data_IF_133962367483
#
_entry.id   IF_133962367483
#
_cell.length_a   1.000
_cell.length_b   1.000
_cell.length_c   1.000
_cell.angle_alpha   90.00
_cell.angle_beta   90.00
_cell.angle_gamma   90.00
#
_symmetry.space_group_name_H-M   'P 1'
#
loop_
_entity.id
_entity.type
_entity.pdbx_description
1 polymer ?
#
# COMPACT_ATOMS: atom_id res chain seq x y z
N UNK A 1 -6.74 -27.02 9.91
CA UNK A 1 -6.82 -25.93 8.72
C UNK A 1 -5.73 -25.80 8.08
N UNK A 2 -5.43 -25.37 6.91
CA UNK A 2 -3.92 -24.88 5.99
C UNK A 2 -3.62 -23.65 6.80
N UNK A 3 -2.12 -23.51 7.07
CA UNK A 3 -2.00 -22.32 7.47
C UNK A 3 -2.26 -21.46 6.19
N UNK A 4 -2.98 -20.04 6.52
CA UNK A 4 -3.06 -19.21 5.76
C UNK A 4 -1.89 -18.57 5.23
N UNK A 5 -2.07 -18.91 3.60
CA UNK A 5 -0.39 -18.60 3.03
C UNK A 5 -0.44 -16.81 2.96
N UNK A 6 0.75 -16.05 3.73
CA UNK A 6 0.75 -14.75 3.76
C UNK A 6 1.49 -14.45 1.89
N UNK A 7 0.48 -13.40 1.94
CA UNK A 7 0.92 -13.13 0.63
C UNK A 7 1.42 -11.66 0.36
N UNK A 8 2.66 -11.25 -0.27
CA UNK A 8 3.38 -10.07 -0.83
C UNK A 8 3.16 -9.73 -1.58
N UNK A 9 2.92 -8.46 -2.19
CA UNK A 9 2.48 -7.84 -3.79
C UNK A 9 3.28 -6.88 -3.25
N UNK A 10 4.02 -6.58 -3.99
CA UNK A 10 4.63 -5.04 -4.85
C UNK A 10 3.95 -4.49 -5.87
N UNK A 11 3.37 -2.89 -5.00
CA UNK A 11 3.03 -2.35 -6.02
C UNK A 11 3.71 -1.15 -7.08
N UNK A 12 4.24 -1.34 -7.92
CA UNK A 12 4.71 -0.67 -9.12
C UNK A 12 4.17 0.19 -10.04
N UNK A 13 5.21 0.92 -10.94
CA UNK A 13 4.74 1.89 -11.97
C UNK A 13 4.96 2.90 -12.35
N UNK A 14 4.89 3.85 -13.07
CA UNK A 14 5.09 5.15 -13.28
C UNK A 14 4.96 6.06 -12.80
N UNK A 15 5.23 7.20 -12.71
CA UNK A 15 5.36 8.56 -11.27
C UNK A 15 3.83 8.80 -11.67
N UNK A 16 3.01 9.44 -10.47
CA UNK A 16 1.59 10.05 -10.68
C UNK A 16 0.37 9.33 -11.06
N UNK A 17 1.02 7.84 -11.52
CA UNK A 17 -0.19 6.67 -11.91
C UNK A 17 -1.02 6.04 -10.46
N UNK A 18 -1.27 7.13 -9.31
CA UNK A 18 -2.07 6.08 -8.13
C UNK A 18 -1.61 5.49 -7.34
N UNK A 19 -0.39 4.71 -7.20
CA UNK A 19 0.19 3.50 -6.82
C UNK A 19 -0.40 3.61 -5.20
N UNK A 20 0.12 4.69 -4.45
CA UNK A 20 0.00 4.84 -3.27
C UNK A 20 -1.58 5.30 -3.03
N UNK A 21 -2.33 5.85 -3.90
CA UNK A 21 -4.00 5.98 -3.95
C UNK A 21 -4.23 4.57 -3.97
N UNK A 22 -4.06 3.52 -4.77
CA UNK A 22 -4.63 2.10 -4.51
C UNK A 22 -4.54 1.71 -3.34
N UNK A 23 -3.04 1.57 -2.73
CA UNK A 23 -2.86 0.51 -1.81
C UNK A 23 -3.93 1.51 -0.70
N UNK A 24 -3.64 2.55 -0.22
CA UNK A 24 -4.68 3.24 1.03
C UNK A 24 -6.02 2.97 0.36
N UNK A 25 -6.58 2.47 -0.68
CA UNK A 25 -8.02 2.38 -1.05
C UNK A 25 -8.49 0.97 -0.50
N UNK A 26 -7.11 0.11 -0.96
CA UNK A 26 -7.29 -1.08 -0.61
C UNK A 26 -6.88 -1.85 0.67
N UNK A 27 -6.69 -0.83 1.61
CA UNK A 27 -5.82 -1.00 2.83
C UNK A 27 -6.27 -0.21 4.19
N UNK A 28 -6.95 0.76 3.52
CA UNK A 28 -6.90 2.10 4.30
C UNK A 28 -5.94 3.00 5.00
N UNK A 29 -4.68 2.35 4.69
CA UNK A 29 -3.32 3.15 5.52
C UNK A 29 -2.58 3.48 4.22
N UNK A 30 -2.52 4.78 5.31
CA UNK A 30 -1.78 5.59 4.43
C UNK A 30 0.09 5.55 4.13
N UNK A 31 0.54 4.93 3.20
CA UNK A 31 1.37 5.05 3.30
C UNK A 31 3.18 6.22 3.13
N UNK A 32 2.35 7.13 2.95
CA UNK A 32 3.11 8.44 2.52
C UNK A 32 3.38 9.11 3.95
N UNK A 33 4.29 8.75 4.37
CA UNK A 33 4.17 9.06 6.00
C UNK A 33 5.63 10.41 6.76
N UNK A 34 6.35 10.46 5.46
CA UNK A 34 7.26 11.44 5.79
C UNK A 34 6.53 12.82 5.49
N UNK A 35 6.98 13.94 6.09
CA UNK A 35 6.33 15.28 5.59
C UNK A 35 6.94 15.73 4.40
N UNK A 36 8.04 15.53 3.44
CA UNK A 36 8.40 15.75 2.59
C UNK A 36 7.61 15.17 1.14
N UNK A 37 7.24 13.93 1.75
CA UNK A 37 6.23 12.83 0.69
C UNK A 37 5.05 13.78 0.16
N UNK A 38 4.53 14.24 0.98
CA UNK A 38 3.13 15.37 1.51
C UNK A 38 3.02 16.25 0.25
N UNK A 39 4.43 17.01 1.09
CA UNK A 39 4.17 18.60 0.57
C UNK A 39 4.97 18.54 -1.13
N UNK A 40 5.95 17.30 -1.47
CA UNK A 40 6.00 17.28 -3.02
C UNK A 40 4.93 16.54 -3.67
N UNK A 41 4.04 15.79 -3.02
CA UNK A 41 3.40 14.44 -3.90
C UNK A 41 3.94 13.56 -4.16
N UNK A 42 4.70 13.01 -3.41
CA UNK A 42 6.33 12.18 -4.45
C UNK A 42 5.78 10.82 -3.31
N UNK A 43 6.13 9.42 -3.27
CA UNK A 43 6.77 8.57 -2.25
C UNK A 43 8.07 8.91 -2.70
N UNK A 44 9.02 9.23 -1.30
CA UNK A 44 10.43 8.72 -1.37
C UNK A 44 11.16 8.28 -0.83
N UNK A 45 10.21 7.07 0.23
CA UNK A 45 10.83 5.99 0.95
C UNK A 45 9.60 4.57 0.74
N UNK A 46 10.18 3.77 0.73
CA UNK A 46 9.44 2.48 0.61
C UNK A 46 8.17 2.60 1.47
N UNK A 47 6.86 2.03 1.26
CA UNK A 47 5.62 2.20 1.63
C UNK A 47 5.25 0.68 2.05
N UNK A 48 4.96 0.52 3.35
CA UNK A 48 4.53 -1.00 3.66
C UNK A 48 2.56 -0.83 4.26
N UNK A 49 1.86 -1.54 3.53
CA UNK A 49 0.15 -1.82 4.46
C UNK A 49 0.16 -3.27 4.43
N UNK A 50 -0.86 -3.00 5.42
CA UNK A 50 -1.39 -4.77 5.47
C UNK A 50 -2.66 -4.95 5.14
N UNK A 51 -3.06 -5.78 4.64
CA UNK A 51 -4.93 -6.17 4.60
C UNK A 51 -5.05 -7.35 4.95
N UNK A 52 -5.85 -7.40 6.12
CA UNK A 52 -6.50 -9.22 6.82
C UNK A 52 -7.63 -8.80 6.32
N UNK A 53 -7.98 -10.20 4.89
CA UNK A 53 -9.44 -10.27 5.00
C UNK A 53 -10.05 -11.51 5.93
N UNK A 54 -10.37 -11.28 6.54
CA UNK A 54 -11.60 -12.42 7.15
C UNK A 54 -12.50 -13.47 6.17
N UNK A 55 -11.75 -14.27 5.52
CA UNK A 55 -12.44 -15.40 5.19
C UNK A 55 -13.52 -14.85 4.01
N UNK A 56 -12.82 -14.37 2.80
CA UNK A 56 -13.31 -14.04 1.89
C UNK A 56 -14.77 -14.55 0.99
N UNK A 57 -16.06 -14.00 1.16
CA UNK A 57 -16.89 -14.69 0.50
C UNK A 57 -16.88 -15.98 -0.40
#
# INVERSE_FOLDING_TARGET
MSPAASLIVGVIGHVDHGKTALVRALTGIETDRLPEERRRGISIALGFAHLSLDGGA
#
